data_IF_352619771889
#
_entry.id   IF_352619771889
#
_cell.length_a   1.000
_cell.length_b   1.000
_cell.length_c   1.000
_cell.angle_alpha   90.00
_cell.angle_beta   90.00
_cell.angle_gamma   90.00
#
_symmetry.space_group_name_H-M   'P 1'
#
loop_
_entity.id
_entity.type
_entity.pdbx_description
1 polymer ?
#
# COMPACT_ATOMS: atom_id res chain seq x y z
N UNK A 1 -16.38 6.50 -27.98
CA UNK A 1 -15.12 6.31 -28.95
C UNK A 1 -15.60 7.33 -30.12
N UNK A 2 -15.09 8.64 -29.71
CA UNK A 2 -15.05 9.56 -30.35
C UNK A 2 -14.09 11.12 -30.11
N UNK A 3 -12.90 11.13 -30.82
CA UNK A 3 -12.04 11.87 -30.82
C UNK A 3 -12.19 12.74 -32.02
N UNK A 4 -10.70 13.54 -31.69
CA UNK A 4 -10.45 14.51 -32.97
C UNK A 4 -9.49 13.52 -33.99
N UNK A 5 -9.39 12.50 -33.69
CA UNK A 5 -8.53 11.52 -35.43
C UNK A 5 -7.32 12.58 -35.33
N UNK A 6 -6.71 13.41 -34.17
CA UNK A 6 -5.25 13.45 -34.54
C UNK A 6 -3.66 12.75 -34.09
N UNK A 7 -4.56 11.67 -32.83
CA UNK A 7 -3.59 10.89 -33.01
C UNK A 7 -4.06 9.49 -33.23
N UNK A 8 -4.72 9.59 -34.26
CA UNK A 8 -5.51 8.09 -34.98
C UNK A 8 -4.04 7.66 -35.71
N UNK A 9 -3.84 6.34 -35.45
CA UNK A 9 -2.90 5.65 -36.62
C UNK A 9 -3.65 4.19 -36.56
N UNK A 10 -2.87 3.79 -38.07
CA UNK A 10 -3.60 2.40 -38.45
C UNK A 10 -1.97 1.57 -38.80
N UNK A 11 -2.22 0.30 -38.17
CA UNK A 11 -0.88 -0.43 -38.44
C UNK A 11 -0.76 -2.10 -38.56
N UNK A 12 0.22 -2.32 -39.64
CA UNK A 12 0.12 -3.81 -39.88
C UNK A 12 1.22 -4.51 -39.12
N UNK A 13 1.46 -5.09 -38.32
CA UNK A 13 2.71 -5.57 -37.61
C UNK A 13 3.07 -7.13 -37.70
N UNK A 14 4.65 -7.70 -37.84
CA UNK A 14 5.02 -8.86 -38.09
C UNK A 14 5.69 -9.20 -37.05
N UNK A 15 5.39 -10.05 -36.24
CA UNK A 15 6.52 -10.65 -34.54
C UNK A 15 7.26 -11.92 -35.13
N UNK A 16 8.37 -11.94 -34.64
CA UNK A 16 8.96 -13.64 -35.02
C UNK A 16 9.89 -13.33 -33.66
N UNK A 17 10.09 -14.48 -32.85
CA UNK A 17 10.77 -15.33 -31.99
C UNK A 17 11.61 -16.04 -32.70
N UNK A 18 13.04 -15.40 -32.56
CA UNK A 18 14.02 -17.25 -32.95
C UNK A 18 15.07 -17.40 -31.59
N UNK A 19 14.91 -18.03 -31.03
CA UNK A 19 15.77 -18.06 -29.59
C UNK A 19 15.64 -16.88 -28.69
N UNK A 20 16.82 -16.31 -28.67
CA UNK A 20 17.00 -15.53 -27.78
C UNK A 20 16.78 -13.99 -28.27
N UNK A 21 16.17 -13.73 -29.52
CA UNK A 21 16.02 -12.48 -30.24
C UNK A 21 14.15 -12.65 -30.58
N UNK A 22 13.62 -11.43 -30.23
CA UNK A 22 12.22 -11.43 -30.35
C UNK A 22 11.88 -10.05 -31.33
N UNK A 23 12.22 -10.16 -32.70
CA UNK A 23 12.07 -8.98 -33.35
C UNK A 23 10.35 -8.86 -33.74
N UNK A 24 9.94 -7.22 -34.26
CA UNK A 24 8.87 -6.77 -34.98
C UNK A 24 9.23 -5.87 -35.47
N UNK A 25 8.55 -5.92 -37.02
CA UNK A 25 8.38 -5.08 -37.91
C UNK A 25 7.30 -4.68 -38.33
N UNK A 26 6.41 -3.42 -38.21
CA UNK A 26 5.45 -2.75 -38.68
C UNK A 26 5.37 -1.65 -39.22
N UNK A 27 4.60 -1.31 -40.74
CA UNK A 27 4.13 -0.29 -41.19
C UNK A 27 2.47 0.66 -41.01
N UNK A 28 3.05 1.45 -40.70
CA UNK A 28 2.15 2.15 -39.69
C UNK A 28 1.62 3.87 -40.91
N UNK A 29 0.08 4.53 -41.13
CA UNK A 29 -0.25 5.13 -41.29
C UNK A 29 -1.06 6.18 -40.41
N UNK A 30 -1.11 7.53 -40.67
CA UNK A 30 -1.08 8.37 -39.51
C UNK A 30 -0.61 8.85 -38.94
N UNK A 31 -0.05 8.90 -37.14
CA UNK A 31 0.24 9.58 -36.30
C UNK A 31 1.85 8.84 -36.38
N UNK A 32 1.78 7.09 -35.84
CA UNK A 32 2.74 6.42 -35.10
C UNK A 32 3.68 6.50 -37.09
N UNK A 33 2.96 6.82 -38.10
CA UNK A 33 3.72 6.46 -39.81
C UNK A 33 4.31 8.09 -40.02
N UNK A 34 3.62 8.65 -39.91
CA UNK A 34 3.89 10.40 -40.01
C UNK A 34 5.32 10.95 -40.60
N UNK A 35 6.24 9.96 -40.54
CA UNK A 35 7.44 9.96 -40.57
C UNK A 35 7.39 9.78 -42.42
N UNK A 36 6.78 8.91 -42.61
CA UNK A 36 6.37 8.72 -44.32
C UNK A 36 7.71 8.35 -44.45
N UNK A 37 8.30 7.34 -44.83
CA UNK A 37 9.19 6.68 -44.67
C UNK A 37 9.23 6.34 -46.49
N UNK A 38 7.69 5.77 -47.35
CA UNK A 38 7.76 5.46 -48.51
C UNK A 38 6.57 6.41 -48.83
N UNK A 39 5.81 5.82 -49.92
CA UNK A 39 4.46 6.30 -50.84
C UNK A 39 3.60 4.97 -50.29
N UNK A 40 2.14 5.12 -49.80
CA UNK A 40 1.39 4.25 -49.78
C UNK A 40 1.29 2.97 -50.37
N UNK A 41 1.59 1.89 -50.64
CA UNK A 41 1.54 1.19 -51.63
C UNK A 41 0.00 0.40 -52.25
N UNK A 42 -1.10 1.16 -51.42
CA UNK A 42 -2.48 0.52 -51.54
C UNK A 42 -2.65 1.95 -52.72
N UNK A 43 -1.85 2.79 -52.74
CA UNK A 43 -2.00 3.66 -54.10
C UNK A 43 -1.76 3.22 -55.05
N UNK A 44 -1.06 1.92 -55.71
CA UNK A 44 -0.95 1.54 -56.24
C UNK A 44 -2.39 1.09 -57.01
N UNK A 45 -3.48 0.60 -56.08
CA UNK A 45 -5.13 0.14 -56.04
C UNK A 45 -5.72 1.65 -56.45
N UNK A 46 -5.89 2.30 -55.77
CA UNK A 46 -6.22 4.01 -56.09
C UNK A 46 -5.21 4.99 -55.35
N UNK A 47 -5.59 5.62 -56.00
CA UNK A 47 -4.81 7.19 -56.07
C UNK A 47 -5.59 7.39 -54.26
N UNK A 48 -6.90 7.70 -54.13
CA UNK A 48 -7.38 7.95 -52.95
C UNK A 48 -6.34 7.65 -51.76
N UNK A 49 -5.47 6.26 -51.51
CA UNK A 49 -4.69 6.29 -50.77
C UNK A 49 -4.03 6.81 -50.12
N UNK A 50 -3.15 7.70 -50.74
CA UNK A 50 -2.08 8.77 -50.94
C UNK A 50 -2.56 9.63 -50.03
N UNK A 51 -2.95 10.02 -49.78
CA UNK A 51 -3.80 11.62 -49.11
C UNK A 51 -4.86 11.70 -48.12
N UNK A 52 -4.30 11.39 -46.76
CA UNK A 52 -5.37 11.20 -45.62
C UNK A 52 -6.18 12.54 -45.86
N UNK A 53 -7.31 12.70 -45.78
CA UNK A 53 -8.17 13.76 -45.73
C UNK A 53 -8.75 14.59 -44.21
N UNK A 54 -8.05 15.44 -43.74
CA UNK A 54 -8.20 16.19 -42.76
C UNK A 54 -9.55 15.92 -41.99
N UNK A 55 -9.71 15.11 -40.64
CA UNK A 55 -11.23 14.93 -40.05
C UNK A 55 -11.67 16.47 -40.12
N UNK A 56 -13.02 16.24 -40.17
CA UNK A 56 -13.86 17.16 -40.39
C UNK A 56 -14.74 17.10 -38.99
N UNK A 57 -14.78 17.66 -37.89
CA UNK A 57 -15.45 17.53 -36.72
C UNK A 57 -15.37 16.78 -35.52
N UNK A 58 -15.46 16.99 -34.56
CA UNK A 58 -15.68 16.36 -33.20
C UNK A 58 -16.74 15.25 -32.93
N UNK A 59 -16.45 14.37 -32.89
CA UNK A 59 -17.40 13.14 -32.53
C UNK A 59 -18.01 11.91 -33.58
N UNK A 60 -17.66 11.96 -34.48
CA UNK A 60 -17.63 10.82 -35.48
C UNK A 60 -16.57 10.00 -35.80
N UNK A 61 -17.05 8.73 -35.80
CA UNK A 61 -16.27 7.52 -36.54
C UNK A 61 -15.48 8.15 -37.54
N UNK A 62 -14.18 8.88 -38.12
CA UNK A 62 -13.40 9.15 -39.02
C UNK A 62 -12.89 7.23 -40.14
N UNK A 63 -13.81 6.80 -40.43
CA UNK A 63 -13.66 5.55 -41.39
C UNK A 63 -12.81 6.15 -42.54
N UNK A 64 -13.31 7.17 -42.89
CA UNK A 64 -12.90 7.66 -44.22
C UNK A 64 -10.93 7.87 -44.25
N UNK A 65 -10.50 7.81 -43.65
CA UNK A 65 -8.90 8.25 -43.29
C UNK A 65 -8.13 6.82 -43.12
N UNK A 66 -8.87 5.94 -42.87
CA UNK A 66 -8.31 4.71 -42.48
C UNK A 66 -7.31 3.96 -43.58
N UNK A 67 -6.04 3.66 -43.38
CA UNK A 67 -4.85 2.76 -44.17
C UNK A 67 -4.93 4.19 -45.09
N UNK A 68 -4.60 5.28 -45.62
CA UNK A 68 -4.56 6.64 -46.07
C UNK A 68 -3.32 7.63 -45.49
N UNK A 69 -2.52 7.84 -46.49
CA UNK A 69 -1.23 9.12 -46.33
C UNK A 69 -0.27 8.15 -46.59
N UNK A 70 0.65 8.59 -45.92
CA UNK A 70 2.10 8.27 -46.08
C UNK A 70 2.19 7.35 -45.37
N UNK A 71 3.18 6.25 -45.59
CA UNK A 71 3.30 4.90 -44.28
C UNK A 71 5.03 4.75 -43.56
N UNK A 72 4.88 5.25 -42.72
CA UNK A 72 6.41 4.73 -42.22
C UNK A 72 6.24 3.63 -41.44
N UNK A 73 7.47 3.23 -41.33
CA UNK A 73 8.30 1.89 -40.56
C UNK A 73 8.69 1.97 -39.23
N UNK A 74 7.94 1.21 -38.36
CA UNK A 74 8.67 1.13 -37.24
C UNK A 74 9.06 -0.80 -36.31
N UNK A 75 9.52 -0.57 -35.75
CA UNK A 75 10.11 -2.21 -35.56
C UNK A 75 10.72 -1.80 -33.75
N UNK A 76 11.18 -3.25 -33.84
CA UNK A 76 11.86 -3.50 -32.41
C UNK A 76 12.75 -5.09 -32.51
N UNK A 77 13.93 -4.67 -31.93
CA UNK A 77 14.07 -6.34 -31.67
C UNK A 77 14.57 -5.76 -30.27
N UNK A 78 14.17 -6.84 -29.30
CA UNK A 78 14.59 -7.73 -28.09
C UNK A 78 15.44 -8.76 -27.98
N UNK A 79 16.70 -8.70 -26.93
CA UNK A 79 17.55 -9.64 -27.12
C UNK A 79 17.87 -10.01 -25.46
N UNK A 80 17.66 -11.48 -25.20
CA UNK A 80 17.79 -11.62 -23.93
C UNK A 80 19.23 -12.35 -23.56
N UNK A 81 19.97 -11.02 -23.29
CA UNK A 81 21.12 -11.64 -22.61
C UNK A 81 22.07 -13.08 -22.14
N UNK A 82 23.08 -14.01 -21.93
CA UNK A 82 23.09 -14.93 -21.30
C UNK A 82 22.80 -15.18 -20.10
N UNK A 83 23.27 -13.56 -19.51
CA UNK A 83 22.93 -13.17 -18.35
C UNK A 83 21.21 -13.38 -18.19
N UNK A 84 20.51 -13.71 -17.64
CA UNK A 84 19.09 -14.24 -17.56
C UNK A 84 18.38 -12.62 -16.87
N UNK A 85 19.33 -12.22 -16.01
CA UNK A 85 18.53 -10.91 -15.23
C UNK A 85 18.89 -9.68 -16.35
N UNK A 86 19.51 -9.74 -17.72
CA UNK A 86 20.02 -8.79 -18.12
C UNK A 86 18.92 -8.92 -19.69
N UNK A 87 18.13 -8.06 -19.99
CA UNK A 87 17.53 -8.24 -21.25
C UNK A 87 17.58 -6.21 -21.92
N UNK A 88 18.20 -6.87 -23.24
CA UNK A 88 18.48 -5.18 -23.79
C UNK A 88 17.18 -5.20 -25.14
N UNK A 89 16.98 -4.41 -25.64
CA UNK A 89 15.95 -3.18 -26.55
C UNK A 89 16.22 -2.29 -27.34
N UNK A 90 15.68 -2.82 -29.09
CA UNK A 90 16.12 -1.52 -29.51
C UNK A 90 15.04 -1.23 -30.15
N UNK A 91 14.70 -0.23 -30.78
CA UNK A 91 13.65 0.06 -31.34
C UNK A 91 14.02 1.33 -32.49
N UNK A 92 13.14 1.57 -33.52
CA UNK A 92 13.02 2.19 -34.36
C UNK A 92 11.58 2.72 -35.03
N UNK A 93 11.49 4.07 -34.59
CA UNK A 93 10.30 4.53 -34.05
C UNK A 93 9.83 5.57 -35.31
N UNK A 94 8.85 5.17 -35.93
CA UNK A 94 8.01 5.59 -37.25
C UNK A 94 7.21 6.83 -37.27
N UNK A 95 7.43 7.42 -36.34
CA UNK A 95 7.14 9.09 -36.13
C UNK A 95 8.21 9.78 -36.65
N UNK A 96 7.81 11.15 -36.40
CA UNK A 96 8.62 12.56 -36.57
C UNK A 96 7.92 13.73 -35.23
N UNK A 97 8.48 13.43 -34.15
CA UNK A 97 8.27 14.38 -33.46
C UNK A 97 8.60 15.55 -33.72
N UNK A 98 9.13 15.96 -34.32
CA UNK A 98 9.96 17.48 -35.15
C UNK A 98 8.46 18.44 -35.81
N UNK A 99 7.59 17.73 -35.97
CA UNK A 99 6.56 18.12 -36.56
C UNK A 99 4.99 17.49 -36.04
N UNK A 100 4.95 17.78 -34.98
CA UNK A 100 3.89 17.58 -33.75
C UNK A 100 2.76 18.08 -34.38
N UNK A 101 1.37 17.87 -33.98
CA UNK A 101 0.08 18.37 -34.20
C UNK A 101 0.62 19.42 -32.78
N UNK A 102 -0.56 20.51 -33.01
CA UNK A 102 -0.36 21.93 -31.74
C UNK A 102 0.71 22.39 -31.76
N UNK A 103 1.67 22.02 -32.40
CA UNK A 103 2.72 22.67 -32.52
C UNK A 103 4.02 22.36 -31.05
N UNK A 104 3.82 21.38 -30.93
CA UNK A 104 4.50 20.98 -29.65
C UNK A 104 6.24 20.18 -30.45
N UNK A 105 6.71 20.62 -31.10
CA UNK A 105 7.20 20.34 -31.66
C UNK A 105 8.62 19.58 -30.72
N UNK A 106 9.47 18.17 -30.72
CA UNK A 106 9.91 17.97 -29.42
C UNK A 106 11.53 17.56 -30.18
N UNK A 107 12.70 17.70 -29.81
CA UNK A 107 13.97 17.63 -30.60
C UNK A 107 13.96 15.67 -30.19
N UNK A 108 14.26 15.68 -31.94
CA UNK A 108 14.37 14.17 -32.08
C UNK A 108 16.02 14.52 -33.62
N UNK A 109 17.47 13.92 -32.69
CA UNK A 109 18.41 14.08 -33.25
C UNK A 109 18.28 12.08 -33.94
N UNK A 110 17.71 11.32 -33.70
CA UNK A 110 17.74 9.81 -33.90
C UNK A 110 16.53 9.10 -33.55
N UNK A 111 15.80 8.18 -34.80
CA UNK A 111 14.88 7.71 -35.07
C UNK A 111 15.17 6.26 -34.02
N UNK A 112 16.06 6.00 -33.49
CA UNK A 112 16.52 4.43 -32.51
C UNK A 112 16.31 4.78 -31.45
N UNK A 113 15.77 4.07 -30.18
CA UNK A 113 15.66 4.18 -28.67
C UNK A 113 16.49 2.69 -28.18
N UNK A 114 17.31 3.17 -27.72
CA UNK A 114 17.45 1.43 -26.99
C UNK A 114 17.38 1.80 -25.73
N UNK A 115 17.24 0.55 -24.61
CA UNK A 115 17.20 0.31 -23.66
C UNK A 115 17.25 -0.67 -22.88
N UNK A 116 17.67 -1.04 -21.92
CA UNK A 116 17.86 -2.11 -20.78
C UNK A 116 17.34 -2.16 -19.68
N UNK A 117 17.10 -3.26 -19.44
CA UNK A 117 15.91 -4.12 -18.26
C UNK A 117 16.94 -5.41 -17.14
N UNK A 118 17.20 -4.76 -15.97
CA UNK A 118 17.72 -5.77 -15.25
C UNK A 118 17.10 -6.11 -13.94
N UNK A 119 16.73 -7.18 -13.58
CA UNK A 119 16.03 -7.67 -12.71
C UNK A 119 17.45 -8.34 -11.59
N UNK A 120 16.98 -7.37 -10.44
CA UNK A 120 18.19 -7.13 -9.30
C UNK A 120 17.83 -8.68 -8.92
N UNK A 121 17.05 -8.81 -8.11
CA UNK A 121 15.82 -9.91 -7.74
C UNK A 121 14.10 -10.26 -8.00
N UNK A 122 13.70 -11.41 -7.65
CA UNK A 122 12.28 -11.13 -7.96
C UNK A 122 11.52 -10.25 -7.43
N UNK A 123 11.56 -9.48 -7.05
CA UNK A 123 10.81 -8.34 -6.34
C UNK A 123 11.27 -6.86 -6.97
N UNK A 124 12.56 -6.59 -7.36
CA UNK A 124 13.57 -5.45 -8.10
C UNK A 124 13.96 -5.66 -9.54
N UNK A 125 13.08 -4.77 -10.39
CA UNK A 125 13.81 -4.91 -11.80
C UNK A 125 14.40 -2.53 -12.18
N UNK A 126 15.54 -2.96 -12.44
CA UNK A 126 15.47 -1.28 -13.12
C UNK A 126 16.07 -1.38 -14.56
N UNK A 127 15.30 -0.19 -15.17
CA UNK A 127 15.17 0.02 -16.28
C UNK A 127 16.10 1.31 -16.91
N UNK A 128 16.74 0.97 -17.84
CA UNK A 128 17.58 2.49 -18.30
C UNK A 128 17.49 2.21 -19.77
N UNK A 129 16.75 3.54 -20.24
CA UNK A 129 16.55 4.25 -22.13
C UNK A 129 17.41 5.13 -22.31
N UNK A 130 17.41 5.25 -23.84
CA UNK A 130 18.26 6.01 -24.45
C UNK A 130 17.48 6.54 -25.58
N UNK A 131 16.56 7.41 -25.35
CA UNK A 131 15.46 7.58 -26.81
C UNK A 131 15.61 9.04 -27.52
N UNK A 132 15.54 8.92 -28.75
CA UNK A 132 15.39 9.97 -29.38
C UNK A 132 16.70 10.72 -29.73
N UNK A 133 17.86 9.93 -29.42
CA UNK A 133 18.95 10.35 -29.35
C UNK A 133 19.78 11.31 -28.68
N UNK A 134 19.18 12.03 -27.39
CA UNK A 134 19.58 13.07 -26.43
C UNK A 134 18.15 13.29 -25.33
N UNK A 135 18.01 12.11 -24.81
CA UNK A 135 17.00 11.19 -23.78
C UNK A 135 17.53 10.61 -23.18
N UNK A 136 18.06 10.39 -21.90
CA UNK A 136 18.09 9.44 -20.75
C UNK A 136 16.84 9.43 -20.22
N UNK A 137 16.60 8.15 -20.22
CA UNK A 137 15.43 7.52 -19.27
C UNK A 137 15.61 6.49 -18.15
N UNK A 138 15.59 6.86 -16.98
CA UNK A 138 15.77 5.50 -15.84
C UNK A 138 13.92 5.18 -14.81
N UNK A 139 14.18 3.85 -14.74
CA UNK A 139 13.01 3.42 -13.95
C UNK A 139 13.11 1.90 -13.03
N UNK A 140 12.42 2.49 -12.31
CA UNK A 140 12.26 1.22 -10.72
C UNK A 140 11.01 0.56 -10.61
N UNK A 141 11.16 -0.52 -11.17
CA UNK A 141 9.65 -1.48 -11.06
C UNK A 141 9.93 -2.27 -9.71
N UNK A 142 8.75 -2.41 -8.83
CA UNK A 142 9.03 -2.94 -7.77
C UNK A 142 7.42 -4.05 -7.95
N UNK A 143 7.70 -5.57 -7.86
CA UNK A 143 7.19 -6.69 -7.91
C UNK A 143 6.63 -7.08 -5.94
N UNK A 144 5.42 -7.05 -6.08
CA UNK A 144 5.26 -7.43 -4.44
C UNK A 144 3.68 -8.42 -4.68
N UNK A 145 3.78 -9.36 -4.02
CA UNK A 145 2.52 -10.29 -4.00
C UNK A 145 2.01 -9.74 -2.47
N UNK A 146 0.46 -8.87 -2.39
CA UNK A 146 0.52 -8.51 -1.57
C UNK A 146 -0.60 -9.99 -0.65
N UNK A 147 -1.00 -10.97 -1.47
CA UNK A 147 -1.43 -12.24 -0.74
C UNK A 147 -0.37 -13.13 0.21
N UNK A 148 1.08 -12.84 -0.12
CA UNK A 148 1.79 -13.58 1.14
C UNK A 148 2.77 -12.09 1.63
N UNK A 149 2.39 -10.98 1.92
CA UNK A 149 2.79 -9.61 2.23
C UNK A 149 2.59 -9.83 4.14
N UNK A 150 3.77 -10.80 4.79
CA UNK A 150 3.94 -10.84 5.94
C UNK A 150 4.04 -9.53 6.30
N UNK A 151 3.26 -9.28 7.44
CA UNK A 151 3.73 -7.98 8.64
C UNK A 151 5.02 -7.53 7.98
N UNK A 152 5.59 -6.41 8.10
CA UNK A 152 7.22 -5.86 7.76
C UNK A 152 7.71 -6.17 9.51
N UNK A 153 8.38 -6.23 10.32
CA UNK A 153 9.36 -6.41 11.38
C UNK A 153 9.59 -5.26 11.63
N UNK A 154 8.25 -4.62 12.44
CA UNK A 154 8.26 -3.36 13.03
C UNK A 154 9.74 -3.43 14.55
N UNK A 155 11.04 -3.42 13.68
CA UNK A 155 12.15 -3.68 14.80
C UNK A 155 12.29 -2.35 15.75
N UNK A 156 11.44 -0.82 15.65
CA UNK A 156 11.38 -0.12 16.60
C UNK A 156 10.36 -0.53 17.62
N UNK A 157 9.32 -1.20 17.32
CA UNK A 157 8.62 -1.46 18.43
C UNK A 157 9.44 -2.15 19.71
N UNK A 158 8.58 -1.66 21.06
CA UNK A 158 9.56 -2.24 22.30
C UNK A 158 9.14 -3.76 22.41
N UNK A 159 10.06 -4.51 23.01
CA UNK A 159 9.29 -5.81 23.31
C UNK A 159 8.01 -5.86 24.35
N UNK A 160 7.60 -6.68 24.37
CA UNK A 160 6.35 -7.12 24.96
C UNK A 160 7.14 -6.98 27.03
N UNK A 161 6.43 -6.73 27.84
CA UNK A 161 6.94 -6.66 29.06
C UNK A 161 6.78 -8.40 29.57
N UNK A 162 7.79 -8.86 30.66
CA UNK A 162 7.50 -9.94 30.44
C UNK A 162 6.57 -10.02 32.22
N UNK A 163 5.67 -11.19 32.23
CA UNK A 163 4.95 -11.10 33.32
C UNK A 163 5.67 -10.94 34.57
N UNK A 164 5.34 -10.52 35.83
CA UNK A 164 5.81 -10.37 37.06
C UNK A 164 5.61 -11.63 37.86
N UNK A 165 6.78 -12.26 37.94
CA UNK A 165 6.65 -13.95 38.21
C UNK A 165 5.55 -13.52 39.69
N UNK A 166 4.69 -14.36 39.84
CA UNK A 166 4.19 -14.74 41.18
C UNK A 166 4.64 -15.76 41.86
N UNK A 167 5.23 -15.29 43.11
CA UNK A 167 5.78 -16.50 44.29
C UNK A 167 4.30 -16.39 44.94
N UNK A 168 4.15 -17.51 44.61
CA UNK A 168 3.18 -18.34 45.14
C UNK A 168 3.56 -18.76 46.62
N UNK A 169 4.55 -18.25 47.52
CA UNK A 169 5.06 -17.99 48.91
C UNK A 169 3.69 -16.83 49.06
N UNK A 170 3.67 -15.57 48.50
CA UNK A 170 3.22 -14.42 48.57
C UNK A 170 1.59 -14.33 48.61
N UNK A 171 1.36 -15.63 48.66
CA UNK A 171 -0.68 -15.83 48.77
C UNK A 171 -0.94 -15.97 50.29
N UNK A 172 0.38 -16.34 51.18
CA UNK A 172 0.17 -15.99 52.85
C UNK A 172 0.51 -14.26 53.51
N UNK A 173 1.08 -13.90 52.30
CA UNK A 173 1.56 -12.60 53.09
C UNK A 173 0.60 -11.49 52.07
N UNK A 174 -0.14 -11.34 51.19
CA UNK A 174 -0.77 -11.08 50.41
C UNK A 174 -1.81 -10.24 51.61
N UNK A 175 -2.27 -11.39 52.27
CA UNK A 175 -3.29 -10.79 53.29
C UNK A 175 -2.85 -9.56 54.71
N UNK A 176 -1.66 -9.27 54.53
CA UNK A 176 -0.79 -8.19 55.42
C UNK A 176 -0.44 -7.41 54.85
N UNK A 177 -0.15 -7.34 53.09
CA UNK A 177 0.18 -6.28 52.29
C UNK A 177 -0.69 -5.21 51.74
N UNK A 178 -2.30 -5.99 51.74
CA UNK A 178 -3.24 -5.33 51.29
C UNK A 178 -3.65 -4.06 52.37
N UNK A 179 -2.94 -3.61 53.60
CA UNK A 179 -2.70 -2.72 54.42
C UNK A 179 -1.64 -1.46 53.63
N UNK A 180 -0.96 -1.46 52.92
CA UNK A 180 -0.44 -0.71 52.53
C UNK A 180 -0.85 0.16 50.95
N UNK A 181 -1.97 1.14 51.26
CA UNK A 181 -2.64 2.16 50.36
C UNK A 181 -1.94 2.55 49.12
N UNK A 182 -1.09 1.91 48.32
CA UNK A 182 -0.56 2.05 47.06
C UNK A 182 -1.09 1.98 46.13
N UNK A 183 -2.23 2.68 46.13
CA UNK A 183 -3.04 2.74 44.51
C UNK A 183 -2.16 2.80 42.92
N UNK A 184 -2.04 2.16 42.04
CA UNK A 184 -1.14 2.13 40.99
C UNK A 184 -0.93 3.37 40.37
N UNK A 185 0.00 3.61 40.44
CA UNK A 185 0.04 4.85 39.32
C UNK A 185 -0.75 5.23 37.90
N UNK A 186 -2.16 5.11 38.34
CA UNK A 186 -2.78 4.92 36.69
C UNK A 186 -2.53 5.63 35.63
N UNK A 187 -2.01 7.39 36.01
CA UNK A 187 -1.48 7.57 34.87
C UNK A 187 0.39 7.44 34.42
N UNK A 188 1.06 6.78 35.22
CA UNK A 188 1.74 6.24 34.55
C UNK A 188 1.70 4.48 33.52
N UNK A 189 0.82 3.79 34.46
CA UNK A 189 0.26 3.24 34.09
C UNK A 189 -0.44 2.78 31.97
N UNK A 190 -1.41 4.50 32.39
CA UNK A 190 -1.71 4.81 31.11
C UNK A 190 -0.52 5.09 29.86
N UNK A 191 0.45 5.77 30.27
CA UNK A 191 1.79 5.85 29.56
C UNK A 191 2.14 4.77 28.96
N UNK A 192 2.70 3.60 30.48
CA UNK A 192 3.25 2.21 29.64
C UNK A 192 2.12 1.54 28.32
N UNK A 193 0.54 1.96 28.57
CA UNK A 193 -0.37 0.84 27.75
C UNK A 193 0.13 1.99 26.17
N UNK A 194 -0.51 3.11 26.23
CA UNK A 194 0.16 3.70 25.57
C UNK A 194 2.02 3.52 23.97
N UNK A 195 3.02 3.31 24.90
CA UNK A 195 4.35 3.38 24.44
C UNK A 195 4.48 1.79 23.82
N UNK A 196 3.80 0.82 24.86
CA UNK A 196 4.34 -0.48 24.94
C UNK A 196 2.93 -0.96 23.90
N UNK A 197 1.76 -1.21 24.12
CA UNK A 197 0.41 -1.58 23.83
C UNK A 197 -0.07 -1.07 22.96
N UNK A 198 0.71 0.26 22.85
CA UNK A 198 0.24 0.81 21.17
C UNK A 198 -1.27 1.27 21.50
N UNK A 199 -1.80 1.57 22.78
CA UNK A 199 -3.13 1.79 23.26
C UNK A 199 -3.68 3.04 23.79
N UNK A 200 -4.24 4.29 22.71
CA UNK A 200 -4.04 5.62 23.38
C UNK A 200 -4.81 5.62 24.26
N UNK A 201 -4.80 5.39 26.09
CA UNK A 201 -5.89 5.50 27.19
C UNK A 201 -6.68 6.58 27.13
N UNK A 202 -8.16 6.42 27.22
CA UNK A 202 -8.97 7.56 27.07
C UNK A 202 -9.48 7.70 28.34
N UNK A 203 -9.70 6.69 28.96
CA UNK A 203 -10.24 6.04 30.68
C UNK A 203 -9.81 4.78 30.96
N UNK A 204 -9.36 4.54 32.37
CA UNK A 204 -9.08 3.11 33.08
C UNK A 204 -10.50 3.49 34.20
N UNK A 205 -10.85 2.36 34.40
CA UNK A 205 -12.00 2.09 35.33
C UNK A 205 -12.22 0.78 36.08
N UNK A 206 -12.67 0.17 37.27
CA UNK A 206 -12.31 -1.15 37.71
C UNK A 206 -14.33 -0.91 37.58
N UNK A 207 -14.50 -2.62 38.12
CA UNK A 207 -16.04 -2.55 38.09
C UNK A 207 -15.77 -4.35 38.75
N UNK A 208 -15.53 -4.35 40.17
CA UNK A 208 -15.38 -5.42 41.17
C UNK A 208 -13.93 -5.80 40.63
N UNK A 209 -13.69 -7.34 40.24
CA UNK A 209 -12.70 -7.60 39.84
C UNK A 209 -12.38 -7.71 38.44
N UNK A 210 -12.64 -6.37 37.68
CA UNK A 210 -12.25 -6.67 36.21
C UNK A 210 -11.97 -5.16 36.07
N UNK A 211 -10.82 -4.89 35.36
CA UNK A 211 -9.79 -3.39 34.97
C UNK A 211 -10.11 -3.40 33.51
N UNK A 212 -11.19 -2.42 33.44
CA UNK A 212 -11.61 -1.81 31.95
C UNK A 212 -10.57 -0.71 31.54
N UNK A 213 -9.92 -0.76 30.47
CA UNK A 213 -8.83 0.68 29.88
C UNK A 213 -9.78 0.83 28.32
N UNK A 214 -10.33 1.39 28.33
CA UNK A 214 -11.13 2.46 27.29
C UNK A 214 -10.22 3.42 26.29
N UNK A 215 -9.75 3.02 25.06
CA UNK A 215 -8.63 3.75 24.47
C UNK A 215 -8.86 3.13 22.99
N UNK A 216 -8.06 3.79 21.99
CA UNK A 216 -7.99 3.77 20.95
C UNK A 216 -6.60 2.86 19.95
N UNK A 217 -6.90 1.96 19.76
CA UNK A 217 -5.62 1.52 19.52
C UNK A 217 -5.05 1.79 17.99
N UNK A 218 -3.69 2.20 17.85
CA UNK A 218 -3.02 2.91 16.95
C UNK A 218 -1.70 2.16 16.21
N UNK A 219 -1.28 1.11 16.87
CA UNK A 219 0.11 0.90 17.04
C UNK A 219 0.06 -0.41 15.87
N UNK A 220 -0.54 -1.71 16.38
CA UNK A 220 -0.64 -3.08 15.97
C UNK A 220 -1.92 -3.31 14.49
N UNK A 221 -1.56 -3.97 14.14
CA UNK A 221 -2.35 -4.79 12.71
C UNK A 221 -3.44 -5.18 13.34
N UNK A 222 -2.66 -6.42 14.01
CA UNK A 222 -3.83 -7.66 15.03
C UNK A 222 -4.20 -6.62 16.30
N UNK A 223 -5.23 -6.56 16.76
CA UNK A 223 -5.38 -6.66 18.09
C UNK A 223 -5.60 -7.58 18.97
N UNK A 224 -5.14 -8.28 19.17
CA UNK A 224 -4.45 -9.34 20.30
C UNK A 224 -3.66 -8.82 20.33
N UNK A 225 -2.51 -8.70 20.07
CA UNK A 225 -1.48 -8.16 20.31
C UNK A 225 -1.36 -7.02 20.98
N UNK A 226 -2.61 -6.17 21.23
CA UNK A 226 -2.54 -4.54 21.86
C UNK A 226 -3.27 -5.49 23.48
N UNK A 227 -4.13 -6.40 23.29
CA UNK A 227 -4.66 -6.95 24.35
C UNK A 227 -3.88 -7.86 25.15
N UNK A 228 -2.37 -8.36 24.28
CA UNK A 228 -1.96 -9.30 25.40
C UNK A 228 -0.50 -8.68 25.68
N UNK A 229 -0.43 -7.21 25.28
CA UNK A 229 0.31 -6.47 26.30
C UNK A 229 0.02 -5.35 26.71
N UNK A 230 -1.60 -5.03 26.88
CA UNK A 230 -2.22 -4.44 28.05
C UNK A 230 -2.71 -5.51 29.52
N UNK A 231 -2.24 -7.09 29.15
CA UNK A 231 -3.05 -7.82 29.93
C UNK A 231 -1.70 -7.74 30.73
N UNK A 232 -0.22 -7.97 30.43
CA UNK A 232 1.02 -7.71 31.01
C UNK A 232 1.54 -6.76 31.39
N UNK A 233 1.26 -5.29 31.21
CA UNK A 233 1.41 -4.50 31.73
C UNK A 233 0.87 -4.20 33.07
N UNK A 234 -0.75 -4.39 33.01
CA UNK A 234 -1.93 -4.74 34.01
C UNK A 234 -1.67 -5.68 35.13
N UNK A 235 -1.08 -6.81 34.74
CA UNK A 235 -0.75 -7.78 35.71
C UNK A 235 0.52 -7.80 36.31
N UNK A 236 1.39 -6.52 36.40
CA UNK A 236 2.49 -6.11 37.33
C UNK A 236 1.84 -4.74 38.33
N UNK A 237 0.81 -4.37 37.80
CA UNK A 237 0.12 -2.86 38.21
C UNK A 237 -1.07 -2.97 39.00
N UNK A 238 -1.88 -4.21 39.09
CA UNK A 238 -3.35 -4.43 39.77
C UNK A 238 -3.00 -5.30 40.42
N UNK A 239 -3.75 -5.21 42.07
CA UNK A 239 -3.78 -5.93 42.84
C UNK A 239 -4.32 -7.10 42.59
N UNK A 240 -3.91 -8.63 43.25
CA UNK A 240 -4.52 -9.91 43.15
C UNK A 240 -5.94 -9.86 43.24
N UNK A 241 -7.17 -9.15 43.40
CA UNK A 241 -8.27 -8.86 43.58
C UNK A 241 -8.91 -8.55 42.56
N UNK A 242 -8.00 -8.38 41.16
CA UNK A 242 -8.66 -8.07 39.94
C UNK A 242 -7.86 -9.37 38.99
N UNK A 243 -9.03 -10.06 38.71
CA UNK A 243 -9.48 -11.68 37.79
C UNK A 243 -9.22 -11.06 36.37
N UNK A 244 -10.01 -9.84 36.13
CA UNK A 244 -10.43 -9.50 34.77
C UNK A 244 -9.18 -8.78 33.99
N UNK A 245 -9.02 -8.57 32.65
CA UNK A 245 -8.80 -7.23 32.36
C UNK A 245 -9.36 -7.34 31.08
N UNK A 246 -10.08 -6.46 30.81
CA UNK A 246 -10.68 -5.91 30.23
C UNK A 246 -10.45 -4.67 28.63
N UNK A 247 -10.38 -4.61 27.88
CA UNK A 247 -9.66 -3.56 26.63
C UNK A 247 -10.95 -3.42 25.83
N UNK A 248 -11.48 -2.35 25.63
CA UNK A 248 -12.75 -1.38 25.02
C UNK A 248 -12.06 -0.56 24.15
N UNK A 249 -12.01 -0.67 23.13
CA UNK A 249 -11.75 -0.47 21.98
C UNK A 249 -12.48 0.52 21.53
N UNK A 250 -12.08 1.71 21.24
CA UNK A 250 -12.32 2.94 20.89
C UNK A 250 -12.09 3.64 19.35
N UNK A 251 -12.53 4.15 18.47
CA UNK A 251 -12.31 5.30 17.22
C UNK A 251 -13.20 6.19 17.43
N UNK A 252 -13.06 7.17 17.02
CA UNK A 252 -13.39 8.54 17.17
C UNK A 252 -14.40 9.22 18.23
N UNK A 253 -14.00 8.31 19.61
CA UNK A 253 -14.95 8.62 20.66
C UNK A 253 -15.48 7.77 20.88
N UNK A 254 -15.82 6.94 19.92
CA UNK A 254 -16.98 5.51 20.17
C UNK A 254 -16.56 4.08 20.47
N UNK A 255 -17.44 3.66 21.67
CA UNK A 255 -16.53 2.11 21.55
C UNK A 255 -17.10 1.24 20.38
N UNK A 256 -15.96 0.33 20.29
CA UNK A 256 -16.34 -0.77 18.96
C UNK A 256 -16.70 -1.67 19.78
N UNK A 257 -15.71 -2.38 20.60
CA UNK A 257 -15.99 -3.86 20.76
C UNK A 257 -15.14 -4.12 22.04
N UNK A 258 -15.49 -4.59 23.54
CA UNK A 258 -15.01 -5.06 24.52
C UNK A 258 -14.02 -6.52 24.53
N UNK A 259 -13.22 -6.73 24.87
CA UNK A 259 -12.32 -7.87 24.64
C UNK A 259 -11.53 -8.13 26.31
N UNK A 260 -12.38 -8.92 27.04
CA UNK A 260 -11.95 -9.63 27.92
C UNK A 260 -11.77 -10.82 28.00
N UNK A 261 -10.18 -11.21 29.22
CA UNK A 261 -9.45 -11.18 29.25
C UNK A 261 -9.06 -12.24 31.04
N UNK A 262 -8.94 -13.34 31.26
CA UNK A 262 -8.92 -13.65 32.55
C UNK A 262 -7.20 -13.71 33.04
N UNK A 263 -6.77 -12.89 34.10
CA UNK A 263 -5.04 -12.81 33.81
C UNK A 263 -4.96 -14.19 34.78
N UNK A 264 -5.21 -15.02 35.36
CA UNK A 264 -4.89 -16.08 35.49
C UNK A 264 -4.74 -17.43 34.21
N UNK A 265 -5.56 -17.82 33.60
CA UNK A 265 -5.33 -18.51 31.89
C UNK A 265 -4.95 -17.81 31.27
N UNK A 266 -4.17 -16.40 31.45
CA UNK A 266 -3.59 -15.88 30.15
C UNK A 266 -1.75 -16.15 31.02
N UNK A 267 -1.79 -16.11 32.73
CA UNK A 267 -0.08 -16.64 33.10
C UNK A 267 -0.50 -17.94 32.90
N UNK A 268 -0.66 -18.50 33.22
CA UNK A 268 -0.87 -20.09 32.98
C UNK A 268 -0.14 -20.50 31.11
N UNK A 269 -0.96 -19.83 30.17
CA UNK A 269 -0.62 -19.54 28.71
C UNK A 269 0.87 -19.28 28.65
N UNK A 270 1.12 -17.86 29.29
CA UNK A 270 2.60 -17.65 29.01
C UNK A 270 3.64 -18.49 29.62
N UNK A 271 3.40 -19.41 30.53
CA UNK A 271 4.03 -19.86 31.46
C UNK A 271 4.43 -21.37 30.94
N UNK A 272 3.17 -21.53 29.90
CA UNK A 272 3.38 -22.76 29.28
C UNK A 272 2.70 -23.31 30.27
N UNK A 273 1.82 -23.84 30.97
CA UNK A 273 0.64 -24.53 31.69
C UNK A 273 -0.45 -24.89 30.89
N UNK A 274 -1.10 -24.01 30.27
CA UNK A 274 -1.95 -24.50 29.19
C UNK A 274 -1.58 -24.02 27.85
N UNK A 275 -2.70 -24.44 26.65
CA UNK A 275 -2.18 -23.91 25.36
C UNK A 275 -2.91 -22.94 24.63
N UNK A 276 -2.87 -22.65 23.17
CA UNK A 276 -3.66 -21.05 22.86
C UNK A 276 -5.22 -21.54 22.87
N UNK A 277 -5.94 -22.59 22.37
CA UNK A 277 -7.39 -23.16 22.93
C UNK A 277 -7.77 -22.83 23.97
N UNK A 278 -7.21 -23.69 25.00
CA UNK A 278 -7.84 -23.32 26.47
C UNK A 278 -7.56 -22.06 26.59
N UNK A 279 -6.52 -21.15 26.33
CA UNK A 279 -6.79 -19.69 26.73
C UNK A 279 -7.28 -18.91 26.43
N UNK A 280 -8.16 -19.68 24.73
CA UNK A 280 -9.19 -18.94 23.81
C UNK A 280 -10.90 -18.73 24.39
N UNK A 281 -10.84 -20.17 25.03
CA UNK A 281 -12.25 -20.07 25.90
C UNK A 281 -12.18 -19.33 27.55
N UNK A 282 -10.88 -18.85 27.71
CA UNK A 282 -11.01 -17.16 29.10
C UNK A 282 -10.93 -16.02 28.19
N UNK A 283 -11.41 -15.67 26.78
CA UNK A 283 -11.51 -14.21 26.28
C UNK A 283 -12.60 -14.35 25.59
N UNK A 284 -13.25 -13.39 26.38
CA UNK A 284 -14.31 -12.89 25.88
C UNK A 284 -14.80 -11.75 24.73
N UNK A 285 -15.48 -11.77 23.91
CA UNK A 285 -15.86 -10.38 23.34
C UNK A 285 -17.27 -10.18 23.01
N UNK A 286 -17.35 -8.83 23.08
CA UNK A 286 -18.89 -8.47 23.75
C UNK A 286 -19.12 -7.27 23.02
N UNK A 287 -20.26 -6.68 22.64
CA UNK A 287 -20.60 -5.40 22.54
C UNK A 287 -20.09 -4.23 23.79
N UNK A 288 -19.68 -3.02 23.50
CA UNK A 288 -19.56 -2.07 24.60
C UNK A 288 -20.92 -1.89 25.15
N UNK A 289 -21.22 -2.08 26.96
CA UNK A 289 -22.36 -1.69 27.54
C UNK A 289 -21.89 -0.72 28.61
N UNK A 290 -22.90 0.31 28.43
CA UNK A 290 -23.20 1.15 29.66
C UNK A 290 -23.45 0.20 30.66
N UNK A 291 -22.18 0.24 32.00
CA UNK A 291 -22.29 -0.21 32.58
C UNK A 291 -21.45 0.70 33.98
N UNK A 292 -21.69 0.61 35.44
CA UNK A 292 -21.39 0.79 36.31
C UNK A 292 -20.17 0.81 36.86
N UNK A 293 -19.17 1.83 36.82
CA UNK A 293 -17.64 1.32 36.68
C UNK A 293 -17.22 2.44 37.71
N UNK A 294 -15.78 2.12 38.61
CA UNK A 294 -15.41 3.44 39.44
C UNK A 294 -14.04 3.92 38.47
N UNK A 295 -13.68 5.53 37.76
CA UNK A 295 -12.95 5.30 36.95
C UNK A 295 -11.89 6.07 37.68
N UNK A 296 -10.59 5.13 37.64
CA UNK A 296 -9.38 5.14 38.21
C UNK A 296 -8.54 6.15 37.78
N UNK A 297 -8.55 6.39 36.20
CA UNK A 297 -7.98 7.12 35.44
C UNK A 297 -8.96 7.84 34.22
N UNK A 298 -8.60 9.53 34.18
CA UNK A 298 -9.55 9.94 32.60
C UNK A 298 -8.20 10.30 32.24
N UNK A 299 -8.22 10.57 30.78
CA UNK A 299 -7.03 11.15 30.20
C UNK A 299 -7.52 12.41 30.07
N UNK A 300 -6.60 13.44 29.81
CA UNK A 300 -6.83 14.88 29.66
C UNK A 300 -7.37 15.42 28.30
N UNK A 301 -8.32 16.20 28.18
CA UNK A 301 -8.48 16.49 26.22
C UNK A 301 -7.76 16.85 25.71
N UNK A 302 -7.24 15.96 24.63
CA UNK A 302 -6.48 17.03 24.16
C UNK A 302 -6.93 18.02 22.62
N UNK A 303 -7.14 19.20 22.83
CA UNK A 303 -7.66 20.47 21.69
C UNK A 303 -6.65 20.22 20.45
N UNK A 304 -5.83 19.53 20.42
CA UNK A 304 -4.77 19.57 19.15
C UNK A 304 -4.36 18.16 19.04
N UNK A 305 -4.74 17.72 17.82
CA UNK A 305 -4.00 16.54 16.97
C UNK A 305 -3.84 16.18 15.86
N UNK A 306 -2.38 16.14 15.41
CA UNK A 306 -2.03 16.18 13.97
C UNK A 306 -1.45 14.83 14.16
N UNK A 307 -1.75 13.98 12.65
CA UNK A 307 -0.95 12.77 11.94
C UNK A 307 -0.77 12.97 10.94
N UNK A 308 0.81 12.66 10.52
CA UNK A 308 1.43 12.38 9.25
C UNK A 308 0.80 10.77 8.78
N UNK A 309 0.14 10.74 7.65
CA UNK A 309 -0.25 9.94 6.90
C UNK A 309 -0.12 9.98 5.36
N UNK A 310 0.92 8.00 5.35
CA UNK A 310 1.10 8.15 3.49
C UNK A 310 -0.30 7.40 3.29
N UNK A 311 -1.29 7.91 2.78
CA UNK A 311 -2.35 7.09 2.24
C UNK A 311 -1.91 6.53 0.50
N UNK A 312 -2.55 5.87 0.17
CA UNK A 312 -2.27 5.16 -1.08
C UNK A 312 -4.30 5.31 -1.26
N UNK A 313 -4.66 5.66 -2.58
CA UNK A 313 -5.81 5.75 -2.90
C UNK A 313 -5.57 5.41 -4.50
N UNK A 314 -6.55 4.08 -4.69
CA UNK A 314 -6.45 3.66 -6.24
C UNK A 314 -7.97 4.20 -6.71
N UNK A 315 -7.50 4.84 -7.98
CA UNK A 315 -9.16 5.23 -8.76
C UNK A 315 -8.59 3.86 -10.06
N UNK A 316 -9.95 3.13 -10.53
CA UNK A 316 -9.70 2.47 -11.35
C UNK A 316 -10.58 2.87 -12.35
N UNK A 317 -9.67 3.73 -13.19
CA UNK A 317 -10.86 4.59 -14.33
C UNK A 317 -10.38 3.99 -15.55
N UNK A 318 -11.18 3.38 -17.15
CA UNK A 318 -11.05 2.13 -18.25
C UNK A 318 -9.48 2.69 -19.07
N UNK A 319 -9.89 1.66 -19.52
CA UNK A 319 -8.78 0.96 -20.75
C UNK A 319 -8.03 1.97 -21.18
N UNK A 320 -6.86 1.31 -21.12
CA UNK A 320 -5.36 1.80 -21.90
C UNK A 320 -4.67 3.12 -21.09
N UNK A 321 -3.64 2.54 -19.99
CA UNK A 321 -2.68 2.90 -19.23
C UNK A 321 -3.36 3.46 -18.15
N UNK A 322 -3.33 2.70 -16.70
CA UNK A 322 -3.55 2.69 -15.41
C UNK A 322 -2.59 3.82 -14.69
N UNK A 323 -2.93 4.87 -14.92
CA UNK A 323 -2.23 6.36 -14.21
C UNK A 323 -2.61 5.63 -12.82
N UNK A 324 -1.04 5.81 -11.96
CA UNK A 324 -1.00 6.31 -10.89
C UNK A 324 -0.39 7.02 -9.96
N UNK A 325 -1.78 7.62 -9.40
CA UNK A 325 -1.72 9.11 -9.29
C UNK A 325 -1.47 9.20 -7.47
N UNK A 326 -0.13 9.09 -6.89
CA UNK A 326 0.35 9.86 -5.64
C UNK A 326 0.09 11.20 -4.72
N UNK A 327 -1.03 11.14 -3.89
CA UNK A 327 -1.40 12.61 -3.09
C UNK A 327 -0.37 12.32 -2.05
N UNK A 328 0.34 13.30 -1.32
CA UNK A 328 0.80 13.78 -0.16
C UNK A 328 -0.26 14.43 0.14
N UNK A 329 -0.35 14.47 1.56
CA UNK A 329 -1.09 15.38 2.26
C UNK A 329 -0.65 15.31 3.89
N UNK A 330 -0.60 16.32 4.54
CA UNK A 330 -0.84 16.24 6.24
C UNK A 330 -2.06 16.88 6.33
N UNK A 331 -2.69 15.57 7.53
CA UNK A 331 -4.33 15.50 8.26
C UNK A 331 -3.66 16.03 9.44
N UNK A 332 -4.08 17.37 9.25
CA UNK A 332 -4.67 18.22 10.40
C UNK A 332 -6.01 17.93 10.78
N UNK A 333 -6.60 17.58 12.34
CA UNK A 333 -7.24 17.64 12.99
C UNK A 333 -7.84 18.28 13.85
N UNK A 334 -8.62 19.43 13.90
CA UNK A 334 -9.43 20.08 14.75
C UNK A 334 -10.44 19.13 15.20
N UNK A 335 -10.97 19.31 16.49
CA UNK A 335 -12.12 19.38 17.15
C UNK A 335 -11.86 20.34 17.88
N UNK A 336 -13.53 21.35 17.89
CA UNK A 336 -14.12 22.12 18.86
C UNK A 336 -14.91 21.62 19.84
#
# INVERSE_FOLDING_TARGET
>A
MGGTGLFSSEYLVASKRVGRFDASLGLATGYIGNRGDFRNPLAAIDDHFETRPRAQGTGTLNSDGMFRGPVGVFGGVAYQTPWKPLQLKLEYDGNDYRHEPQRNNQRQRSPFNVGASYAVNRNLQLHLGWERGDLAMFGITLHSNLAQASSVPKLLDPPPLPLKQRDDSAIHTAEQAADTGNSPDWAGVARKLEDNAGLRVQRISQRGADVIVTGEQRRFYYPAQSVGRTARILDAEVPPSVSWVTVQNTRLGLPLVETSMERAAFADYLDNRTDLATLAGHVEMAPPAAQRSTTLYQAPQRRYEGAFNIGYQQSIGGRMDSYCSRSLGPTARTFT
#
